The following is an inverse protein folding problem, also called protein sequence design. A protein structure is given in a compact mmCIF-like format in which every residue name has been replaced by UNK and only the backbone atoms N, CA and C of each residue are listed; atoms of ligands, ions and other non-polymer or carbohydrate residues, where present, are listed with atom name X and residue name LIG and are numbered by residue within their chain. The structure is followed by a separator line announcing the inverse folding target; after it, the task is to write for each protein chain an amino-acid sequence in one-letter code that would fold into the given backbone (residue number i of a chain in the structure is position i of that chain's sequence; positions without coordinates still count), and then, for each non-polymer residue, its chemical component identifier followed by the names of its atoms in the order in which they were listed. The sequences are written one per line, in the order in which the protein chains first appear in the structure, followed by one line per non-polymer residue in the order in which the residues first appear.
data_IF_180829629026
#
_entry.id   IF_180829629026
#
_cell.length_a   1.000
_cell.length_b   1.000
_cell.length_c   1.000
_cell.angle_alpha   90.00
_cell.angle_beta   90.00
_cell.angle_gamma   90.00
#
_symmetry.space_group_name_H-M   'P 1'
#
loop_
_entity.id
_entity.type
_entity.pdbx_description
1 polymer ?
#
# COMPACT_ATOMS: atom_id res chain seq x y z
N UNK A 1 26.31 -91.46 -3.56
CA UNK A 1 25.95 -90.15 -3.54
C UNK A 1 27.39 -89.44 -3.65
N UNK A 2 27.10 -88.87 -4.22
CA UNK A 2 28.36 -87.68 -4.56
C UNK A 2 28.39 -86.14 -3.90
N UNK A 3 28.70 -85.88 -3.20
CA UNK A 3 28.77 -84.91 -2.46
C UNK A 3 28.11 -83.61 -3.12
N UNK A 4 27.37 -82.98 -3.07
CA UNK A 4 26.98 -81.61 -4.06
C UNK A 4 27.83 -80.27 -2.98
N UNK A 5 28.97 -79.83 -3.46
CA UNK A 5 30.07 -78.84 -2.75
C UNK A 5 29.49 -77.44 -3.56
N UNK A 6 28.94 -76.63 -2.82
CA UNK A 6 28.52 -75.46 -2.98
C UNK A 6 29.44 -74.30 -3.00
N UNK A 7 30.58 -73.85 -3.95
CA UNK A 7 31.45 -72.98 -3.75
C UNK A 7 30.79 -71.70 -3.68
N UNK A 8 31.21 -70.55 -2.44
CA UNK A 8 30.80 -69.52 -2.30
C UNK A 8 31.03 -68.27 -2.92
N UNK A 9 29.85 -68.19 -4.27
CA UNK A 9 30.23 -67.33 -5.17
C UNK A 9 30.06 -65.59 -4.83
N UNK A 10 31.12 -64.96 -4.46
CA UNK A 10 31.77 -63.51 -4.42
C UNK A 10 30.77 -62.77 -5.44
N UNK A 11 29.75 -62.14 -5.76
CA UNK A 11 29.45 -61.27 -6.31
C UNK A 11 30.35 -60.01 -6.68
N UNK A 12 30.81 -60.15 -7.74
CA UNK A 12 31.67 -59.15 -8.89
C UNK A 12 31.00 -58.28 -9.30
N UNK A 13 31.56 -56.55 -8.91
CA UNK A 13 31.16 -55.87 -9.94
C UNK A 13 30.91 -55.71 -11.22
N UNK A 14 30.42 -55.63 -12.19
CA UNK A 14 29.89 -55.28 -13.82
C UNK A 14 30.26 -56.90 -14.24
N UNK A 15 29.53 -56.89 -15.69
CA UNK A 15 29.82 -57.70 -16.33
C UNK A 15 30.86 -58.55 -17.04
N UNK A 16 32.23 -58.37 -16.47
CA UNK A 16 33.34 -58.56 -16.57
C UNK A 16 34.45 -59.08 -15.38
N UNK A 17 33.72 -59.10 -14.10
CA UNK A 17 35.20 -60.04 -12.82
C UNK A 17 35.70 -59.02 -12.63
N UNK A 18 35.25 -58.22 -12.34
CA UNK A 18 36.45 -57.05 -11.37
C UNK A 18 36.29 -57.99 -9.93
N UNK A 19 36.47 -57.03 -8.97
CA UNK A 19 37.48 -57.43 -7.55
C UNK A 19 36.05 -57.86 -6.82
N UNK A 20 35.77 -58.36 -6.13
CA UNK A 20 34.54 -58.35 -5.24
C UNK A 20 34.76 -57.42 -4.30
N UNK A 21 33.34 -56.39 -4.41
CA UNK A 21 33.37 -55.09 -3.38
C UNK A 21 33.38 -55.72 -2.15
N UNK A 22 33.99 -55.41 -1.05
CA UNK A 22 34.37 -55.50 0.12
C UNK A 22 32.86 -54.81 0.84
N UNK A 23 32.90 -55.79 2.27
CA UNK A 23 32.13 -55.35 2.70
C UNK A 23 32.20 -54.22 3.30
N UNK A 24 33.23 -53.46 3.43
CA UNK A 24 33.91 -52.02 3.70
C UNK A 24 33.08 -51.17 2.80
N UNK A 25 33.91 -51.40 1.34
CA UNK A 25 33.17 -50.77 0.12
C UNK A 25 31.26 -50.75 0.38
N UNK A 26 30.97 -51.78 0.52
CA UNK A 26 29.76 -52.00 0.66
C UNK A 26 28.44 -50.67 1.47
N UNK A 27 28.73 -51.04 2.96
CA UNK A 27 28.89 -50.08 4.00
C UNK A 27 29.02 -48.39 3.41
N UNK A 28 30.26 -48.30 3.11
CA UNK A 28 29.62 -46.67 2.83
C UNK A 28 28.73 -46.27 1.77
N UNK A 29 28.69 -47.58 0.74
CA UNK A 29 27.65 -46.98 0.27
C UNK A 29 26.67 -47.04 0.36
N UNK A 30 25.73 -47.70 1.06
CA UNK A 30 24.85 -47.71 2.13
C UNK A 30 24.89 -46.51 3.10
N UNK A 31 26.01 -46.15 3.60
CA UNK A 31 25.65 -44.52 3.98
C UNK A 31 25.74 -43.60 3.35
N UNK A 32 26.15 -43.45 2.09
CA UNK A 32 25.97 -42.48 1.38
C UNK A 32 24.60 -42.30 0.50
N UNK A 33 24.05 -43.38 0.70
CA UNK A 33 22.71 -43.72 0.13
C UNK A 33 21.49 -42.89 1.30
N UNK A 34 21.95 -43.28 2.51
CA UNK A 34 21.12 -43.37 3.54
C UNK A 34 21.35 -41.59 3.49
N UNK A 35 23.05 -40.72 4.08
CA UNK A 35 22.77 -39.37 3.54
C UNK A 35 21.95 -38.86 2.62
N UNK A 36 21.98 -39.55 1.47
CA UNK A 36 21.40 -38.97 0.15
C UNK A 36 20.26 -38.57 0.44
N UNK A 37 19.46 -39.66 0.69
CA UNK A 37 17.91 -39.50 1.30
C UNK A 37 17.62 -39.01 2.26
N UNK A 38 18.03 -38.54 3.49
CA UNK A 38 18.46 -37.90 4.39
C UNK A 38 18.29 -36.29 3.18
N UNK A 39 19.41 -36.17 2.87
CA UNK A 39 19.53 -34.83 2.22
C UNK A 39 18.15 -34.19 1.17
N UNK A 40 17.97 -34.96 0.27
CA UNK A 40 17.14 -35.14 -0.71
C UNK A 40 15.36 -34.48 0.25
N UNK A 41 15.10 -35.48 1.01
CA UNK A 41 13.92 -35.03 1.34
C UNK A 41 13.52 -34.08 2.69
N UNK A 42 14.29 -33.80 2.80
CA UNK A 42 14.44 -31.79 2.89
C UNK A 42 14.28 -30.72 2.32
N UNK A 43 14.26 -31.57 0.98
CA UNK A 43 14.02 -30.62 0.04
C UNK A 43 12.36 -30.65 -0.68
N UNK A 44 12.24 -29.47 -1.41
CA UNK A 44 11.08 -29.33 -2.28
C UNK A 44 11.51 -29.95 -3.70
N UNK A 45 10.14 -31.05 -3.69
CA UNK A 45 9.85 -31.76 -4.89
C UNK A 45 9.78 -30.87 -6.08
N UNK A 46 10.20 -31.47 -7.29
CA UNK A 46 10.00 -31.07 -8.58
C UNK A 46 9.15 -31.65 -9.79
N UNK A 47 7.84 -31.36 -10.04
CA UNK A 47 7.34 -31.87 -11.00
C UNK A 47 6.52 -30.89 -12.23
N UNK A 48 7.65 -31.83 -13.21
CA UNK A 48 7.75 -31.23 -14.78
C UNK A 48 8.89 -29.77 -14.50
N UNK A 49 10.01 -30.20 -13.36
CA UNK A 49 11.07 -29.18 -13.45
C UNK A 49 10.47 -27.91 -12.89
N UNK A 50 9.29 -27.71 -11.99
CA UNK A 50 8.97 -26.65 -11.40
C UNK A 50 8.54 -27.25 -9.69
N UNK A 51 8.79 -26.71 -9.07
CA UNK A 51 8.34 -27.19 -7.32
C UNK A 51 6.69 -26.47 -7.47
N UNK A 52 5.79 -27.34 -7.01
CA UNK A 52 4.82 -27.42 -6.52
C UNK A 52 4.05 -26.32 -6.04
N UNK A 53 3.00 -25.77 -5.92
CA UNK A 53 2.84 -24.29 -5.09
C UNK A 53 2.22 -24.67 -4.02
N UNK A 54 2.16 -25.52 -3.24
CA UNK A 54 1.86 -26.52 -1.83
C UNK A 54 3.21 -26.15 -1.31
N UNK A 55 4.23 -26.62 -1.62
CA UNK A 55 5.68 -26.56 -1.02
C UNK A 55 6.12 -25.37 -1.19
N UNK A 56 5.52 -24.22 -1.67
CA UNK A 56 6.03 -22.69 -1.75
C UNK A 56 4.98 -22.48 -0.27
N UNK A 57 5.95 -21.18 0.56
CA UNK A 57 5.57 -20.68 1.94
C UNK A 57 4.19 -19.72 1.18
N UNK A 58 3.46 -19.94 2.57
CA UNK A 58 2.24 -18.99 1.75
C UNK A 58 2.67 -17.49 1.47
N UNK A 59 3.59 -16.98 1.65
CA UNK A 59 4.25 -15.66 1.67
C UNK A 59 3.52 -15.27 -0.20
N UNK A 60 2.40 -14.25 0.02
CA UNK A 60 1.81 -13.90 -1.67
C UNK A 60 3.16 -13.27 -2.54
N UNK A 61 3.46 -13.80 -3.72
CA UNK A 61 4.58 -12.82 -4.62
C UNK A 61 3.77 -12.15 -5.15
N UNK A 62 3.69 -11.11 -4.13
CA UNK A 62 3.11 -9.62 -4.60
C UNK A 62 4.12 -9.00 -5.48
N UNK A 63 3.62 -8.82 -7.11
CA UNK A 63 4.47 -8.06 -7.93
C UNK A 63 3.97 -6.75 -7.92
N UNK A 64 4.63 -5.62 -8.26
CA UNK A 64 4.48 -4.33 -9.02
C UNK A 64 4.57 -4.58 -9.89
N UNK A 65 2.92 -4.26 -11.01
CA UNK A 65 3.43 -4.84 -12.38
C UNK A 65 3.18 -2.94 -12.98
N UNK A 66 3.52 -2.18 -12.47
CA UNK A 66 3.87 -0.67 -13.00
C UNK A 66 2.96 0.11 -12.68
N UNK A 67 3.39 1.82 -13.12
CA UNK A 67 2.26 2.68 -13.41
C UNK A 67 1.44 2.86 -14.23
N UNK A 68 0.27 3.10 -15.19
CA UNK A 68 -0.63 2.79 -16.30
C UNK A 68 -1.43 4.11 -16.02
N UNK A 69 -1.48 4.78 -17.39
CA UNK A 69 -2.65 5.77 -17.29
C UNK A 69 -3.94 5.81 -18.20
N UNK A 70 -4.19 4.56 -17.82
CA UNK A 70 -5.60 4.47 -17.84
C UNK A 70 -6.36 2.73 -17.52
N UNK A 71 -7.35 2.93 -17.15
CA UNK A 71 -8.25 1.60 -17.07
C UNK A 71 -7.89 0.74 -18.33
N UNK A 72 -7.78 0.93 -19.34
CA UNK A 72 -7.91 -0.20 -20.41
C UNK A 72 -6.33 -0.56 -20.57
N UNK A 73 -5.23 0.07 -19.81
CA UNK A 73 -4.64 -0.16 -19.64
C UNK A 73 -3.41 -1.02 -18.60
N UNK A 74 -4.37 -0.86 -17.96
CA UNK A 74 -4.53 -1.49 -17.03
C UNK A 74 -5.23 -3.09 -16.76
N UNK A 75 -6.20 -3.19 -17.42
CA UNK A 75 -6.72 -4.68 -18.35
C UNK A 75 -5.54 -5.08 -19.02
N UNK A 76 -4.82 -4.58 -19.82
CA UNK A 76 -3.96 -5.06 -20.44
C UNK A 76 -2.95 -5.70 -19.70
N UNK A 77 -2.30 -5.26 -18.35
CA UNK A 77 -1.32 -6.08 -17.98
C UNK A 77 -2.07 -7.45 -17.54
N UNK A 78 -0.65 -8.17 -17.63
CA UNK A 78 -0.62 -9.73 -17.23
C UNK A 78 -0.06 -9.91 -15.79
N UNK A 79 -0.53 -10.39 -14.89
CA UNK A 79 -0.25 -10.78 -13.40
C UNK A 79 -1.15 -11.73 -12.50
N UNK A 80 -0.66 -12.57 -11.52
CA UNK A 80 -1.67 -13.30 -10.78
C UNK A 80 -2.16 -12.67 -9.95
N UNK A 81 -3.06 -13.32 -8.71
CA UNK A 81 -3.80 -12.69 -7.75
C UNK A 81 -2.67 -12.52 -6.61
N UNK A 82 -2.95 -10.99 -6.18
CA UNK A 82 -2.19 -10.34 -5.77
C UNK A 82 -1.02 -9.27 -5.99
N UNK A 83 -1.21 -9.71 -7.40
CA UNK A 83 0.37 -8.23 -8.19
C UNK A 83 -0.91 -7.24 -8.05
N UNK A 84 -0.22 -6.06 -8.56
CA UNK A 84 -0.53 -4.65 -8.52
C UNK A 84 0.15 -3.49 -9.04
N UNK A 85 -0.57 -2.66 -9.35
CA UNK A 85 -0.42 -1.67 -10.29
C UNK A 85 -1.10 -0.53 -9.59
N UNK A 86 -0.55 1.13 -10.03
CA UNK A 86 -0.99 2.24 -9.94
C UNK A 86 -1.96 2.50 -11.22
N UNK A 87 -2.72 3.89 -10.98
CA UNK A 87 -3.42 4.48 -12.18
C UNK A 87 -3.20 5.63 -12.09
N UNK A 88 -2.44 6.23 -12.82
CA UNK A 88 -2.08 7.40 -12.59
C UNK A 88 -2.62 8.35 -12.90
N UNK A 89 -4.26 8.24 -13.70
CA UNK A 89 -5.34 8.72 -14.61
C UNK A 89 -6.36 9.34 -13.07
N UNK A 90 -6.28 8.56 -12.19
CA UNK A 90 -6.80 8.44 -10.62
C UNK A 90 -6.59 8.73 -9.24
N UNK A 91 -4.98 8.44 -9.86
CA UNK A 91 -4.18 8.71 -8.24
C UNK A 91 -4.20 7.38 -7.42
N UNK A 92 -4.74 5.87 -7.94
CA UNK A 92 -5.38 5.23 -7.08
C UNK A 92 -4.83 3.90 -7.68
N UNK A 93 -4.72 3.00 -6.52
CA UNK A 93 -4.02 1.19 -6.11
C UNK A 93 -4.95 0.53 -6.66
N UNK A 94 -4.35 -0.51 -7.32
CA UNK A 94 -5.06 -1.42 -7.64
C UNK A 94 -4.58 -2.63 -7.37
N UNK A 95 -5.22 -3.90 -7.17
CA UNK A 95 -4.81 -5.51 -6.95
C UNK A 95 -5.48 -6.24 -7.55
N UNK A 96 -5.17 -7.28 -8.06
CA UNK A 96 -5.42 -8.75 -8.62
C UNK A 96 -6.37 -9.53 -7.44
N UNK A 97 -7.37 -9.53 -7.57
CA UNK A 97 -8.05 -10.47 -6.61
C UNK A 97 -8.73 -11.86 -7.22
N UNK A 98 -9.03 -11.51 -8.90
CA UNK A 98 -9.41 -12.45 -9.70
C UNK A 98 -8.62 -13.52 -10.64
N UNK A 99 -9.53 -14.32 -11.10
CA UNK A 99 -8.40 -15.22 -11.90
C UNK A 99 -8.33 -14.63 -13.35
N UNK A 100 -9.10 -14.05 -13.61
CA UNK A 100 -8.56 -13.04 -15.02
C UNK A 100 -8.33 -11.82 -14.89
N UNK A 101 -7.33 -11.35 -15.50
CA UNK A 101 -6.82 -9.51 -15.14
C UNK A 101 -6.91 -9.07 -16.60
N UNK A 102 -8.02 -9.52 -17.20
CA UNK A 102 -8.32 -8.51 -18.71
C UNK A 102 -10.00 -8.24 -17.93
N UNK A 103 -10.01 -8.64 -16.77
CA UNK A 103 -11.94 -8.63 -16.63
C UNK A 103 -11.77 -7.48 -14.85
N UNK A 104 -12.05 -6.23 -15.23
CA UNK A 104 -12.20 -5.35 -14.04
C UNK A 104 -12.96 -6.07 -12.97
N UNK A 105 -13.86 -7.01 -13.22
CA UNK A 105 -14.05 -7.67 -11.97
C UNK A 105 -13.13 -8.33 -11.06
N UNK A 106 -11.68 -8.97 -11.79
CA UNK A 106 -10.93 -9.36 -11.06
C UNK A 106 -9.81 -8.16 -10.47
N UNK A 107 -10.31 -7.20 -10.25
CA UNK A 107 -9.69 -5.93 -9.61
C UNK A 107 -10.20 -5.33 -8.80
N UNK A 108 -9.44 -5.28 -7.33
CA UNK A 108 -9.86 -4.13 -6.63
C UNK A 108 -9.20 -2.81 -6.03
N UNK A 109 -9.48 -1.69 -6.21
CA UNK A 109 -9.15 -0.62 -5.80
C UNK A 109 -8.77 -0.37 -4.27
N UNK A 110 -7.63 -0.37 -3.89
CA UNK A 110 -7.17 0.15 -2.93
C UNK A 110 -7.44 1.85 -2.13
N UNK A 111 -8.20 1.74 -1.49
CA UNK A 111 -8.38 3.24 -0.96
C UNK A 111 -7.50 3.92 -0.43
N UNK A 112 -7.00 4.85 -1.10
CA UNK A 112 -5.75 6.12 -0.17
C UNK A 112 -6.33 6.73 0.46
N UNK A 113 -5.99 6.80 1.89
CA UNK A 113 -6.78 7.82 3.24
C UNK A 113 -6.46 9.00 3.07
N UNK A 114 -6.06 9.37 1.99
CA UNK A 114 -6.36 11.07 1.61
C UNK A 114 -7.60 11.38 0.47
N UNK A 115 -8.36 10.63 0.47
CA UNK A 115 -9.48 10.87 -0.77
C UNK A 115 -10.81 11.02 0.63
N UNK A 116 -10.72 11.38 1.78
CA UNK A 116 -11.54 11.48 3.06
C UNK A 116 -11.43 12.74 3.78
N UNK A 117 -10.01 13.76 3.46
CA UNK A 117 -10.05 14.97 4.23
C UNK A 117 -10.25 15.88 3.17
N UNK A 118 -11.39 16.43 2.84
CA UNK A 118 -11.69 17.48 2.81
C UNK A 118 -11.20 18.36 3.35
N UNK A 119 -11.35 19.96 2.99
CA UNK A 119 -10.64 21.05 3.90
C UNK A 119 -12.14 20.68 5.17
N UNK A 120 -12.91 21.17 4.88
CA UNK A 120 -13.96 21.22 5.83
C UNK A 120 -13.62 19.78 6.96
N UNK A 121 -12.98 18.92 6.44
CA UNK A 121 -12.90 17.61 8.01
C UNK A 121 -11.04 18.18 8.58
N UNK A 122 -10.40 18.67 7.16
CA UNK A 122 -8.99 19.02 7.79
C UNK A 122 -9.07 20.46 8.96
N UNK A 123 -9.99 21.24 8.83
CA UNK A 123 -10.80 22.28 9.68
C UNK A 123 -11.18 21.64 10.87
N UNK A 124 -12.01 20.82 10.53
CA UNK A 124 -12.59 20.41 11.97
C UNK A 124 -12.08 19.55 12.99
N UNK A 125 -10.94 18.73 12.48
CA UNK A 125 -9.82 18.20 13.06
C UNK A 125 -8.92 19.17 13.76
N UNK A 126 -8.38 20.04 12.82
CA UNK A 126 -6.73 20.60 13.27
C UNK A 126 -7.05 22.02 13.22
N UNK A 127 -8.25 23.02 13.22
CA UNK A 127 -8.39 24.41 13.58
C UNK A 127 -8.38 24.09 15.06
N UNK A 128 -7.72 25.11 15.81
CA UNK A 128 -7.65 25.49 17.15
C UNK A 128 -9.56 26.07 16.75
N UNK A 129 -10.06 24.72 17.43
CA UNK A 129 -11.62 24.54 18.05
C UNK A 129 -11.30 25.81 19.40
N UNK A 130 -11.29 26.83 19.88
CA UNK A 130 -11.79 27.75 20.91
C UNK A 130 -13.54 26.95 20.56
N UNK A 131 -13.90 26.10 21.25
CA UNK A 131 -15.25 26.10 21.33
C UNK A 131 -16.49 26.86 21.26
N UNK A 132 -15.97 28.77 21.55
CA UNK A 132 -16.74 29.96 21.12
C UNK A 132 -16.16 30.61 20.37
N UNK A 133 -15.69 30.26 19.17
CA UNK A 133 -14.96 31.21 18.45
C UNK A 133 -15.46 30.81 16.60
N UNK A 134 -16.72 31.30 16.46
CA UNK A 134 -17.20 31.25 15.05
C UNK A 134 -16.86 32.21 13.94
N UNK A 135 -16.03 32.04 13.10
CA UNK A 135 -15.46 33.08 11.46
C UNK A 135 -16.76 32.78 10.62
N UNK A 136 -17.74 33.97 10.05
CA UNK A 136 -18.69 34.06 9.27
C UNK A 136 -17.56 34.54 8.05
N UNK A 137 -17.73 34.11 6.58
CA UNK A 137 -17.37 34.57 5.63
C UNK A 137 -18.36 34.76 4.56
N UNK A 138 -17.95 35.56 3.32
CA UNK A 138 -19.36 35.74 2.06
C UNK A 138 -18.67 34.79 1.28
N UNK A 139 -19.22 34.92 0.37
CA UNK A 139 -19.46 34.16 -1.09
C UNK A 139 -17.89 34.22 -1.70
N UNK A 140 -17.44 35.44 -1.26
CA UNK A 140 -15.54 35.37 -1.87
C UNK A 140 -15.12 35.06 -0.72
N UNK A 141 -15.01 34.29 0.60
CA UNK A 141 -14.13 33.64 1.26
C UNK A 141 -13.60 35.04 2.28
N UNK A 142 -14.31 36.14 2.06
CA UNK A 142 -13.82 37.32 3.00
C UNK A 142 -14.29 37.01 4.48
N UNK A 143 -13.84 37.26 5.13
CA UNK A 143 -14.24 37.81 6.79
C UNK A 143 -15.50 38.80 7.28
N UNK A 144 -16.75 38.17 7.39
CA UNK A 144 -17.55 39.47 7.77
C UNK A 144 -18.26 39.18 9.14
N UNK A 145 -18.23 38.70 9.64
CA UNK A 145 -17.94 38.34 11.31
C UNK A 145 -17.54 37.48 12.08
N UNK A 146 -17.20 37.75 13.12
CA UNK A 146 -16.33 36.68 14.55
C UNK A 146 -17.37 37.19 15.66
N UNK A 147 -17.85 35.61 15.98
CA UNK A 147 -18.35 35.32 17.50
C UNK A 147 -17.08 35.04 17.86
N UNK A 148 -17.12 35.65 19.48
CA UNK A 148 -16.23 35.21 19.93
C UNK A 148 -16.82 35.30 21.73
N UNK A 149 -17.05 33.46 22.87
CA UNK A 149 -17.56 33.51 23.45
C UNK A 149 -19.27 34.16 23.84
N UNK A 150 -19.79 34.07 22.70
CA UNK A 150 -21.23 34.14 22.63
C UNK A 150 -21.45 35.85 21.93
N UNK A 151 -20.37 36.76 21.62
CA UNK A 151 -20.17 38.20 21.73
C UNK A 151 -19.64 38.24 20.45
N UNK A 152 -20.68 39.01 19.09
CA UNK A 152 -20.20 39.00 17.71
C UNK A 152 -19.53 40.31 17.58
N UNK A 153 -18.91 40.27 16.58
CA UNK A 153 -17.59 41.64 15.65
C UNK A 153 -18.06 41.54 14.38
N UNK A 154 -18.76 42.23 13.92
CA UNK A 154 -18.93 42.53 12.53
C UNK A 154 -18.28 43.49 11.87
N UNK A 155 -17.31 42.67 10.97
CA UNK A 155 -16.60 43.48 10.21
C UNK A 155 -17.38 44.14 8.73
N UNK A 156 -17.63 45.44 8.43
CA UNK A 156 -17.85 45.94 7.22
C UNK A 156 -16.68 46.29 6.32
N UNK A 157 -16.87 46.41 5.10
CA UNK A 157 -15.59 46.74 3.86
C UNK A 157 -16.11 47.40 3.06
N UNK A 158 -15.43 48.55 2.76
CA UNK A 158 -15.47 49.51 1.71
C UNK A 158 -15.44 48.94 -0.20
N UNK A 159 -15.61 49.20 -1.01
CA UNK A 159 -15.60 48.82 -2.84
C UNK A 159 -14.40 48.18 -2.59
N UNK A 160 -13.07 48.75 -2.42
CA UNK A 160 -11.86 48.47 -2.37
C UNK A 160 -11.53 47.48 -1.56
N UNK A 161 -12.24 46.96 -0.77
CA UNK A 161 -11.86 45.68 0.37
C UNK A 161 -11.33 45.76 1.67
N UNK A 162 -10.78 47.25 1.92
CA UNK A 162 -10.36 47.52 2.51
C UNK A 162 -11.96 47.37 4.36
N UNK A 163 -11.18 47.58 5.01
CA UNK A 163 -11.67 47.42 6.34
C UNK A 163 -12.46 49.32 6.79
N UNK A 164 -14.18 48.95 6.73
CA UNK A 164 -14.44 50.33 6.78
C UNK A 164 -15.13 50.05 7.93
N UNK A 165 -15.92 49.38 8.55
CA UNK A 165 -16.54 49.81 10.14
C UNK A 165 -16.02 48.50 10.62
N UNK A 166 -16.12 48.38 12.19
CA UNK A 166 -16.10 47.55 13.12
C UNK A 166 -17.04 47.89 14.40
N UNK A 167 -18.14 46.93 14.60
CA UNK A 167 -19.25 46.74 15.61
C UNK A 167 -18.99 45.49 16.75
N UNK A 168 -18.88 45.51 17.99
CA UNK A 168 -18.30 44.31 18.79
C UNK A 168 -19.95 44.19 19.69
N UNK A 169 -20.74 43.21 19.50
CA UNK A 169 -22.08 43.28 20.54
C UNK A 169 -22.99 44.41 20.32
N UNK A 170 -23.24 45.53 21.34
CA UNK A 170 -23.95 46.53 21.46
C UNK A 170 -23.13 47.63 21.24
N UNK A 171 -21.88 47.81 21.35
CA UNK A 171 -21.36 49.00 21.76
C UNK A 171 -20.95 49.78 20.38
N UNK A 172 -20.97 51.11 20.39
CA UNK A 172 -20.65 51.61 18.89
C UNK A 172 -19.95 51.08 17.31
N UNK A 173 -20.41 51.97 16.65
CA UNK A 173 -19.78 51.26 15.46
C UNK A 173 -18.71 51.90 15.52
N UNK A 174 -17.41 51.37 15.36
CA UNK A 174 -16.29 52.06 15.00
C UNK A 174 -16.15 52.43 13.36
N UNK A 175 -15.80 53.50 12.60
CA UNK A 175 -15.49 53.84 11.26
C UNK A 175 -14.06 53.80 11.18
N UNK A 176 -13.57 53.42 10.09
CA UNK A 176 -12.63 53.40 9.94
C UNK A 176 -11.75 54.30 8.96
N UNK A 177 -11.25 55.59 9.52
CA UNK A 177 -10.65 56.71 8.41
C UNK A 177 -9.31 56.18 7.94
N UNK A 178 -9.32 56.37 6.46
CA UNK A 178 -7.93 56.29 5.34
C UNK A 178 -7.56 57.79 4.88
N UNK A 179 -6.53 57.74 4.55
CA UNK A 179 -5.74 58.91 3.47
C UNK A 179 -5.83 58.29 2.13
N UNK A 180 -5.39 58.98 1.37
CA UNK A 180 -5.25 58.85 -0.05
C UNK A 180 -4.02 58.03 -0.30
N UNK A 181 -3.32 57.01 0.50
CA UNK A 181 -2.48 56.04 0.26
C UNK A 181 -3.16 54.69 1.01
N UNK A 182 -4.36 54.92 1.12
CA UNK A 182 -4.94 53.54 2.29
C UNK A 182 -4.14 53.24 3.66
N UNK A 183 -3.69 54.49 3.96
CA UNK A 183 -3.19 54.21 5.43
C UNK A 183 -4.15 54.66 6.57
N UNK A 184 -3.85 54.08 7.44
CA UNK A 184 -5.37 54.20 8.37
C UNK A 184 -5.00 55.42 9.27
N UNK A 185 -6.06 56.51 9.46
CA UNK A 185 -5.88 57.81 9.96
C UNK A 185 -6.17 57.95 10.84
N UNK A 186 -7.56 57.30 11.13
CA UNK A 186 -8.02 57.50 12.65
C UNK A 186 -9.17 56.28 12.28
N UNK A 187 -9.61 56.02 13.63
CA UNK A 187 -10.74 55.20 14.24
C UNK A 187 -12.11 55.97 15.38
N UNK A 188 -13.08 56.27 14.34
CA UNK A 188 -13.85 57.04 15.38
C UNK A 188 -15.11 55.96 16.05
N UNK A 189 -15.67 56.23 17.24
CA UNK A 189 -16.78 55.14 17.20
C UNK A 189 -18.40 56.39 16.91
#
# INVERSE_FOLDING_TARGET
MTPINFVARLWKDGKQGGTPITAAALNRLEDVIVAIIAAVSSKADLVAGKVPVDQLPERAIVRYLGSVASQSAMLALGGDESDWCVRTDTGTHWVIVGSNPTQIGSWKQIPLPLDAMSKAVADASYAPANPDVVINRDSGGVVTSVVENGLSTVLTRNSDGSLATVKRGDAPTKTVTRNSAGQITGVSA
#
